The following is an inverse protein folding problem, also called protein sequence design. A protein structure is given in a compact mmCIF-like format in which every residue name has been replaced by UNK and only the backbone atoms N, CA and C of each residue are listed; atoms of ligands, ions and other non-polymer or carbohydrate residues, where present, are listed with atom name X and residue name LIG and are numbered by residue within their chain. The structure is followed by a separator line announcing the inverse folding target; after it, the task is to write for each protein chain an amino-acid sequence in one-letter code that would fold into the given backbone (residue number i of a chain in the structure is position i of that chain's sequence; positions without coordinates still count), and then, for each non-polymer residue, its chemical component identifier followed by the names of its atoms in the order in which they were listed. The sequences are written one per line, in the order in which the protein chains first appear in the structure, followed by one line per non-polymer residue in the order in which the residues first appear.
data_IF_956963936751
#
_entry.id   IF_956963936751
#
_cell.length_a   1.000
_cell.length_b   1.000
_cell.length_c   1.000
_cell.angle_alpha   90.00
_cell.angle_beta   90.00
_cell.angle_gamma   90.00
#
_symmetry.space_group_name_H-M   'P 1'
#
loop_
_entity.id
_entity.type
_entity.pdbx_description
1 polymer ?
#
# COMPACT_ATOMS: atom_id res chain seq x y z
N UNK A 1 -5.18 -4.99 5.93
CA UNK A 1 -4.16 -6.17 6.87
C UNK A 1 -3.57 -5.37 7.53
N UNK A 2 -2.43 -5.57 8.01
CA UNK A 2 -2.02 -5.18 8.66
C UNK A 2 -0.44 -4.49 7.68
N UNK A 3 0.22 -3.32 7.65
CA UNK A 3 1.38 -2.58 7.24
C UNK A 3 1.95 -2.05 8.24
N UNK A 4 3.31 -2.13 8.14
CA UNK A 4 4.76 -1.12 8.28
C UNK A 4 4.89 -0.34 7.26
N UNK A 5 5.85 0.80 7.80
CA UNK A 5 6.23 1.80 7.11
C UNK A 5 7.52 1.98 7.53
N UNK A 6 8.72 2.05 7.10
CA UNK A 6 10.26 2.62 6.76
C UNK A 6 10.69 4.21 6.26
N UNK A 7 10.49 5.00 6.98
CA UNK A 7 10.87 6.24 6.21
C UNK A 7 11.99 6.57 6.39
N UNK A 8 13.03 7.16 5.05
CA UNK A 8 14.12 7.25 5.27
C UNK A 8 14.48 8.56 4.78
N UNK A 9 15.72 9.09 4.78
CA UNK A 9 15.91 10.81 4.26
C UNK A 9 14.42 11.38 3.90
N UNK A 10 14.42 12.41 3.66
CA UNK A 10 13.34 12.76 3.39
C UNK A 10 12.06 12.98 3.20
N UNK A 11 11.91 11.94 1.78
CA UNK A 11 10.94 11.96 0.96
C UNK A 11 10.44 10.39 0.54
N UNK A 12 11.35 9.55 1.06
CA UNK A 12 11.62 8.44 1.13
C UNK A 12 10.87 7.20 1.97
N UNK A 13 10.80 6.17 2.09
CA UNK A 13 9.62 5.32 2.91
C UNK A 13 9.79 3.79 2.15
N UNK A 14 9.90 2.63 2.72
CA UNK A 14 9.26 1.75 2.25
C UNK A 14 8.54 0.96 3.01
N UNK A 15 7.31 0.85 2.40
CA UNK A 15 5.84 -0.09 2.81
C UNK A 15 5.91 -1.02 2.83
N UNK A 16 5.29 -2.01 3.84
CA UNK A 16 4.85 -3.47 3.83
C UNK A 16 3.95 -3.61 4.29
N UNK A 17 3.04 -4.64 3.75
CA UNK A 17 2.63 -5.30 4.26
C UNK A 17 1.47 -6.89 4.26
N UNK A 18 0.77 -7.36 5.19
CA UNK A 18 -0.10 -8.66 5.09
C UNK A 18 -1.27 -7.92 4.83
N UNK A 19 -2.36 -8.48 3.92
CA UNK A 19 -3.81 -8.60 3.46
C UNK A 19 -4.74 -9.76 3.37
N UNK A 20 -5.20 -9.70 3.49
CA UNK A 20 -6.09 -10.84 3.78
C UNK A 20 -7.84 -10.44 3.15
N UNK A 21 -8.61 -11.46 2.14
CA UNK A 21 -9.70 -11.09 1.83
C UNK A 21 -10.51 -12.96 2.05
N UNK A 22 -11.39 -12.42 2.99
CA UNK A 22 -12.53 -12.57 3.28
C UNK A 22 -13.74 -12.66 2.70
N UNK A 23 -13.76 -11.94 1.94
CA UNK A 23 -14.75 -11.88 0.83
C UNK A 23 -14.46 -12.99 -0.35
N UNK A 24 -15.40 -13.12 -0.97
CA UNK A 24 -14.98 -14.36 -2.54
C UNK A 24 -14.25 -15.51 -2.32
N UNK A 25 -13.22 -15.06 -2.71
CA UNK A 25 -12.29 -15.95 -2.40
C UNK A 25 -10.89 -16.19 -1.15
N UNK A 26 -10.99 -16.51 -0.28
CA UNK A 26 -9.85 -16.72 0.98
C UNK A 26 -8.14 -16.64 0.17
N UNK A 27 -7.63 -14.85 0.43
CA UNK A 27 -6.28 -14.82 -0.45
C UNK A 27 -5.90 -14.67 0.84
N UNK A 28 -4.61 -14.66 1.07
CA UNK A 28 -3.26 -13.62 1.59
C UNK A 28 -2.55 -12.87 0.64
N UNK A 29 -2.06 -11.88 1.28
CA UNK A 29 -1.25 -11.10 -0.07
C UNK A 29 -0.27 -10.38 0.72
N UNK A 30 1.20 -10.62 0.13
CA UNK A 30 1.99 -9.88 1.00
C UNK A 30 2.40 -8.58 -0.25
N UNK A 31 2.97 -7.61 0.32
CA UNK A 31 3.27 -6.37 -0.30
C UNK A 31 4.54 -5.89 -0.10
N UNK A 32 5.26 -5.08 -0.71
CA UNK A 32 6.20 -3.90 -0.37
C UNK A 32 6.19 -3.15 -1.47
N UNK A 33 6.39 -1.87 -0.96
CA UNK A 33 6.34 -0.85 -1.80
C UNK A 33 7.20 0.59 -1.54
N UNK A 34 8.66 1.07 -2.53
CA UNK A 34 8.98 2.26 -2.32
C UNK A 34 7.78 3.40 -2.67
N UNK A 35 8.00 4.07 -1.42
CA UNK A 35 7.24 5.27 -1.48
C UNK A 35 7.88 6.39 -1.76
N UNK A 36 7.39 7.39 -2.64
CA UNK A 36 8.02 9.01 -2.50
C UNK A 36 6.88 9.69 -2.14
N UNK A 37 7.06 10.19 -0.42
CA UNK A 37 6.13 11.35 -0.15
C UNK A 37 6.45 12.60 -0.15
N UNK A 38 5.74 13.48 -0.15
CA UNK A 38 5.63 14.91 -0.46
C UNK A 38 4.88 15.70 0.57
N UNK A 39 5.30 16.24 0.85
CA UNK A 39 4.37 17.39 2.05
C UNK A 39 3.98 18.45 1.53
N UNK A 40 4.27 18.92 0.29
CA UNK A 40 3.98 19.88 -0.21
C UNK A 40 2.44 19.94 -0.95
N UNK A 41 2.29 19.05 -1.64
CA UNK A 41 1.04 18.43 -2.26
C UNK A 41 0.13 18.94 -1.37
N UNK A 42 -0.45 18.21 0.00
CA UNK A 42 -1.33 18.14 0.30
C UNK A 42 -1.72 19.48 1.03
N UNK A 43 -0.27 20.57 1.30
CA UNK A 43 -0.67 21.31 1.86
C UNK A 43 -1.04 22.28 0.68
N UNK A 44 -0.57 22.54 -0.47
CA UNK A 44 -0.97 23.37 -1.40
C UNK A 44 -2.58 23.16 -2.01
N UNK A 45 -3.11 21.74 -1.92
CA UNK A 45 -4.58 21.47 -2.61
C UNK A 45 -5.52 21.58 -1.63
N UNK A 46 -5.17 21.46 0.18
CA UNK A 46 -6.25 21.77 0.68
C UNK A 46 -5.80 22.84 1.95
N UNK A 47 -4.87 23.10 1.92
CA UNK A 47 -4.61 24.54 2.31
C UNK A 47 -4.29 23.95 4.03
N UNK A 48 -3.81 22.91 4.07
CA UNK A 48 -3.88 22.56 5.42
C UNK A 48 -2.72 22.86 6.03
N UNK A 49 -2.26 23.05 7.25
CA UNK A 49 -0.74 23.59 7.37
C UNK A 49 -0.77 22.25 8.25
N UNK A 50 0.82 21.83 8.66
CA UNK A 50 1.81 21.13 9.21
C UNK A 50 2.13 19.76 8.46
N UNK A 51 3.60 19.73 9.12
CA UNK A 51 4.43 18.74 8.61
C UNK A 51 4.37 17.09 8.71
N UNK A 52 3.17 17.18 9.33
CA UNK A 52 2.26 16.04 9.71
C UNK A 52 1.64 15.10 8.71
N UNK A 53 1.64 15.54 7.16
CA UNK A 53 0.51 15.32 6.45
C UNK A 53 1.18 14.92 4.97
N UNK A 54 1.12 14.13 4.83
CA UNK A 54 1.93 13.69 3.24
C UNK A 54 1.21 13.15 2.23
N UNK A 55 1.36 13.67 1.05
CA UNK A 55 0.77 12.81 -0.06
C UNK A 55 2.10 11.86 -0.80
N UNK A 56 1.33 10.48 -1.04
CA UNK A 56 2.41 9.70 -1.66
C UNK A 56 2.33 9.20 -2.94
N UNK A 57 3.23 8.82 -3.77
CA UNK A 57 3.21 7.72 -4.69
C UNK A 57 3.84 6.40 -4.38
N UNK A 58 3.68 5.49 -5.13
CA UNK A 58 5.18 4.21 -4.79
C UNK A 58 5.25 3.97 -5.82
N UNK A 59 5.99 2.53 -6.06
CA UNK A 59 5.95 1.32 -6.86
C UNK A 59 7.05 0.00 -5.95
N UNK A 60 5.93 -0.69 -6.23
CA UNK A 60 6.28 -1.82 -5.16
C UNK A 60 5.87 -3.09 -6.35
N UNK A 61 5.63 -4.48 -5.35
CA UNK A 61 5.17 -5.30 -5.89
C UNK A 61 4.06 -6.69 -4.30
N UNK A 62 3.71 -6.89 -5.20
CA UNK A 62 2.82 -8.18 -3.87
C UNK A 62 3.30 -9.40 -4.43
N UNK A 63 2.84 -10.18 -4.06
CA UNK A 63 2.48 -11.72 -3.87
C UNK A 63 1.17 -12.10 -3.26
N UNK A 64 0.33 -13.15 -4.43
CA UNK A 64 -0.92 -13.30 -4.01
C UNK A 64 -1.23 -14.69 -3.55
N UNK A 65 -1.89 -15.41 -2.64
CA UNK A 65 -1.57 -16.78 -2.25
C UNK A 65 -3.02 -16.83 -1.91
N UNK A 66 -3.86 -17.72 -3.00
CA UNK A 66 -5.16 -17.41 -3.05
C UNK A 66 -5.85 -19.29 -2.69
N UNK A 67 -6.60 -19.97 -1.83
CA UNK A 67 -6.72 -20.99 -1.49
C UNK A 67 -7.97 -21.77 -2.67
N UNK A 68 -8.17 -20.95 -3.34
CA UNK A 68 -9.01 -21.35 -4.51
C UNK A 68 -8.40 -22.10 -5.86
N UNK A 69 -8.71 -23.47 -6.49
CA UNK A 69 -8.36 -23.71 -8.04
C UNK A 69 -9.44 -23.84 -8.76
N UNK A 70 -8.82 -22.80 -9.71
CA UNK A 70 -9.95 -23.31 -11.20
C UNK A 70 -9.22 -24.02 -12.29
N UNK A 71 -9.85 -24.95 -12.68
CA UNK A 71 -9.37 -25.65 -14.02
C UNK A 71 -7.88 -26.30 -13.73
N UNK A 72 -7.34 -26.98 -12.55
CA UNK A 72 -6.31 -27.33 -11.99
C UNK A 72 -5.07 -25.80 -11.56
N UNK A 73 -5.66 -25.00 -12.00
CA UNK A 73 -4.45 -23.97 -11.87
C UNK A 73 -5.02 -23.07 -10.13
N UNK A 74 -3.95 -22.75 -9.48
CA UNK A 74 -3.60 -21.70 -8.42
C UNK A 74 -4.19 -20.55 -8.64
N UNK A 75 -5.13 -19.72 -8.22
CA UNK A 75 -5.18 -18.18 -8.52
C UNK A 75 -4.22 -17.63 -7.73
N UNK A 76 -2.90 -18.00 -7.74
CA UNK A 76 -1.93 -17.26 -7.02
C UNK A 76 -1.57 -16.89 -8.05
N UNK A 77 -0.83 -15.07 -7.52
CA UNK A 77 -0.08 -14.24 -8.34
C UNK A 77 1.01 -13.54 -8.02
N UNK A 78 1.95 -13.23 -8.71
CA UNK A 78 2.77 -12.20 -8.80
C UNK A 78 2.59 -10.93 -9.36
N UNK A 79 2.33 -9.51 -9.01
CA UNK A 79 2.18 -8.47 -9.32
C UNK A 79 2.94 -7.06 -9.17
N UNK A 80 3.31 -6.22 -9.81
CA UNK A 80 3.74 -4.60 -9.88
C UNK A 80 2.09 -4.03 -9.09
N UNK A 81 2.58 -3.04 -8.37
CA UNK A 81 2.01 -2.41 -7.62
C UNK A 81 2.54 -0.98 -7.75
N UNK A 82 1.24 0.22 -7.76
CA UNK A 82 1.46 1.80 -8.11
C UNK A 82 0.37 2.13 -7.28
N UNK A 83 1.05 2.44 -5.81
CA UNK A 83 0.03 3.09 -4.54
C UNK A 83 -0.23 4.46 -5.02
N UNK A 84 -0.96 4.90 -4.76
CA UNK A 84 -1.52 6.31 -4.49
C UNK A 84 -2.22 6.72 -3.38
N UNK A 85 -1.50 7.15 -2.64
CA UNK A 85 -2.04 7.38 -1.21
C UNK A 85 -1.84 9.09 -0.10
N UNK A 86 -2.41 9.15 0.21
CA UNK A 86 -2.45 10.44 1.52
C UNK A 86 -2.18 9.64 2.87
N UNK A 87 -1.36 10.20 3.96
CA UNK A 87 -1.34 9.85 5.54
C UNK A 87 -1.58 11.18 6.45
N UNK A 88 -1.60 10.94 7.64
CA UNK A 88 -1.64 11.63 8.80
C UNK A 88 -0.36 11.28 9.73
N UNK A 89 0.54 11.50 9.99
CA UNK A 89 1.37 11.13 11.18
C UNK A 89 0.91 11.84 12.50
N UNK A 90 0.69 11.23 13.86
CA UNK A 90 0.98 11.97 14.60
C UNK A 90 2.00 12.08 15.75
N UNK A 91 1.87 13.41 16.05
CA UNK A 91 3.31 13.92 16.56
C UNK A 91 4.18 13.41 17.85
N UNK A 92 3.28 12.35 18.52
CA UNK A 92 3.42 11.65 19.67
C UNK A 92 3.71 9.97 19.83
N UNK A 93 2.72 9.80 18.89
CA UNK A 93 3.23 8.24 18.42
C UNK A 93 3.72 7.40 17.35
N UNK A 94 4.16 6.44 17.14
CA UNK A 94 4.26 5.92 16.17
C UNK A 94 3.50 5.45 15.74
N UNK A 95 2.50 5.73 15.23
CA UNK A 95 1.48 5.59 14.36
C UNK A 95 1.05 6.63 13.28
N UNK A 96 1.12 6.10 12.26
CA UNK A 96 0.09 6.90 10.73
C UNK A 96 -0.96 6.81 10.51
N UNK A 97 -2.16 7.15 10.12
CA UNK A 97 -3.72 7.47 9.50
C UNK A 97 -2.77 7.06 7.67
N UNK A 98 -3.34 6.61 7.12
CA UNK A 98 -3.79 6.39 5.75
C UNK A 98 -4.40 6.13 4.84
N UNK A 99 -4.67 6.65 4.05
CA UNK A 99 -6.10 6.46 2.90
C UNK A 99 -4.78 6.48 1.08
N UNK A 100 -5.47 4.63 0.73
CA UNK A 100 -4.93 4.75 -0.52
C UNK A 100 -5.85 3.95 -1.62
N UNK A 101 -5.00 4.06 -2.67
CA UNK A 101 -5.59 3.47 -4.14
C UNK A 101 -4.15 2.96 -4.68
N UNK A 102 -4.37 1.18 -4.77
CA UNK A 102 -3.49 1.07 -5.30
C UNK A 102 -4.05 0.01 -6.78
N UNK A 103 -3.21 0.72 -8.23
CA UNK A 103 -3.31 0.02 -9.18
C UNK A 103 -2.12 -1.06 -9.54
N UNK A 104 -2.73 -2.47 -9.82
CA UNK A 104 -1.55 -3.69 -9.32
C UNK A 104 -2.14 -4.29 -10.93
N UNK A 105 -0.97 -4.79 -11.47
CA UNK A 105 -0.82 -5.62 -12.98
C UNK A 105 -0.20 -7.00 -12.02
N UNK A 106 -1.08 -7.87 -11.86
CA UNK A 106 -0.49 -8.82 -12.19
C UNK A 106 0.20 -9.24 -13.40
N UNK A 107 1.40 -10.12 -13.00
CA UNK A 107 1.92 -10.07 -14.27
C UNK A 107 2.95 -11.80 -14.72
N UNK A 108 2.23 -12.94 -13.47
CA UNK A 108 2.28 -14.30 -13.47
C UNK A 108 1.17 -14.72 -12.80
N UNK A 109 0.35 -16.00 -12.82
CA UNK A 109 0.43 -16.60 -14.19
C UNK A 109 0.41 -15.60 -15.48
N UNK A 110 -0.78 -15.09 -15.44
CA UNK A 110 -1.43 -14.44 -16.52
C UNK A 110 -1.77 -12.62 -16.16
N UNK A 111 -1.54 -11.70 -17.03
CA UNK A 111 -1.44 -10.25 -17.25
C UNK A 111 -2.93 -9.77 -16.73
N UNK A 112 -3.17 -9.35 -15.46
CA UNK A 112 -4.55 -8.95 -15.03
C UNK A 112 -4.40 -7.76 -14.84
N UNK A 113 -5.16 -6.58 -14.73
CA UNK A 113 -5.15 -5.55 -14.16
C UNK A 113 -6.53 -5.51 -12.87
N UNK A 114 -5.94 -5.00 -11.63
CA UNK A 114 -6.88 -4.98 -10.26
C UNK A 114 -6.59 -3.47 -9.60
N UNK A 115 -7.67 -3.07 -9.15
CA UNK A 115 -7.30 -2.17 -8.88
C UNK A 115 -7.77 -2.36 -7.12
N UNK A 116 -6.90 -1.74 -5.61
CA UNK A 116 -7.52 -2.23 -4.52
C UNK A 116 -7.16 -0.72 -4.13
N UNK A 117 -7.82 -0.62 -2.78
CA UNK A 117 -8.16 0.43 -2.03
C UNK A 117 -8.23 0.10 -0.62
N UNK A 118 -7.42 1.27 0.45
CA UNK A 118 -7.06 0.41 1.82
C UNK A 118 -6.99 2.08 2.23
N UNK A 119 -8.39 1.75 3.93
CA UNK A 119 -8.11 2.99 4.78
C UNK A 119 -7.38 2.44 6.15
N UNK A 120 -6.40 3.04 6.88
CA UNK A 120 -6.47 2.00 8.22
C UNK A 120 -5.18 2.80 9.46
N UNK A 121 -4.52 2.41 9.88
CA UNK A 121 -3.52 2.83 10.24
C UNK A 121 -2.33 2.22 10.33
N UNK A 122 -1.15 2.36 10.37
CA UNK A 122 0.23 1.70 10.60
C UNK A 122 0.81 2.67 10.96
N UNK A 123 1.72 1.11 11.60
CA UNK A 123 3.44 2.16 12.71
C UNK A 123 4.06 2.14 11.40
N UNK A 124 4.31 3.17 12.19
CA UNK A 124 5.88 3.78 11.24
C UNK A 124 7.21 3.87 12.10
N UNK A 125 8.42 3.73 11.77
CA UNK A 125 9.69 3.43 12.27
C UNK A 125 10.55 4.73 11.32
N UNK A 126 11.68 5.02 11.81
CA UNK A 126 12.92 6.40 11.10
C UNK A 126 13.99 5.72 11.26
#
# INVERSE_FOLDING_TARGET
GATVKYIFGKYNAIDAGLDWSTWGTNAVELHADYLINNYTILKNLFNVEGENQFAYIGLGGRIKFADKIIFNNSLNSIGVRLPIGISYIFKDTPIELFLEIAFVLDVSPSTNFNLQGGVGARYYFF
#
